data_IF_828200640345
#
_entry.id   IF_828200640345
#
_cell.length_a   1.000
_cell.length_b   1.000
_cell.length_c   1.000
_cell.angle_alpha   90.00
_cell.angle_beta   90.00
_cell.angle_gamma   90.00
#
_symmetry.space_group_name_H-M   'P 1'
#
loop_
_entity.id
_entity.type
_entity.pdbx_description
1 polymer ?
#
# COMPACT_ATOMS: atom_id res chain seq x y z
N UNK A 1 -47.98 -25.41 13.03
CA UNK A 1 -47.41 -26.48 13.11
C UNK A 1 -47.01 -27.65 12.05
N UNK A 2 -45.75 -27.53 11.56
CA UNK A 2 -45.06 -28.46 11.23
C UNK A 2 -45.49 -29.02 9.83
N UNK A 3 -44.99 -28.69 8.52
CA UNK A 3 -44.99 -29.24 7.35
C UNK A 3 -44.63 -30.54 7.12
N UNK A 4 -45.91 -31.11 6.07
CA UNK A 4 -45.74 -32.55 5.53
C UNK A 4 -45.05 -32.40 4.54
N UNK A 5 -44.36 -34.00 4.37
CA UNK A 5 -44.16 -34.75 3.24
C UNK A 5 -43.07 -34.30 1.79
N UNK A 6 -42.16 -35.52 1.40
CA UNK A 6 -42.35 -36.40 0.40
C UNK A 6 -41.51 -35.62 -0.61
N UNK A 7 -40.47 -36.69 -0.61
CA UNK A 7 -39.86 -37.67 -1.66
C UNK A 7 -39.79 -37.34 -2.88
N UNK A 8 -38.45 -37.80 -3.65
CA UNK A 8 -38.57 -37.94 -5.23
C UNK A 8 -37.44 -37.34 -6.39
N UNK A 9 -36.73 -37.42 -6.53
CA UNK A 9 -35.82 -36.93 -7.37
C UNK A 9 -36.38 -36.10 -8.82
N UNK A 10 -35.86 -34.91 -8.96
CA UNK A 10 -35.52 -34.54 -10.47
C UNK A 10 -34.84 -32.88 -10.08
N UNK A 11 -33.95 -32.52 -10.61
CA UNK A 11 -33.27 -31.63 -11.50
C UNK A 11 -34.25 -30.34 -11.45
N UNK A 12 -33.53 -29.25 -10.45
CA UNK A 12 -33.63 -28.06 -10.99
C UNK A 12 -32.70 -26.98 -10.21
N UNK A 13 -31.53 -26.82 -11.39
CA UNK A 13 -30.53 -25.96 -11.25
C UNK A 13 -30.48 -25.07 -10.19
N UNK A 14 -29.49 -25.88 -8.34
CA UNK A 14 -29.06 -24.79 -7.88
C UNK A 14 -28.04 -24.11 -8.01
N UNK A 15 -27.87 -23.37 -9.39
CA UNK A 15 -26.60 -22.54 -9.79
C UNK A 15 -26.38 -21.14 -8.79
N UNK A 16 -27.81 -20.66 -8.42
CA UNK A 16 -28.06 -19.44 -8.15
C UNK A 16 -28.12 -18.85 -6.80
N UNK A 17 -27.12 -19.84 -6.11
CA UNK A 17 -26.65 -19.80 -4.60
C UNK A 17 -25.17 -19.44 -5.13
N UNK A 18 -24.74 -20.29 -5.34
CA UNK A 18 -23.00 -20.12 -5.74
C UNK A 18 -22.44 -19.34 -6.73
N UNK A 19 -23.93 -18.50 -7.67
CA UNK A 19 -22.74 -17.59 -8.63
C UNK A 19 -22.33 -16.20 -7.97
N UNK A 20 -23.37 -15.79 -6.70
CA UNK A 20 -22.80 -14.32 -6.08
C UNK A 20 -21.72 -14.38 -5.44
N UNK A 21 -21.24 -15.67 -4.67
CA UNK A 21 -20.39 -15.72 -3.86
C UNK A 21 -18.86 -15.64 -4.57
N UNK A 22 -19.08 -16.30 -6.44
CA UNK A 22 -17.72 -16.38 -7.05
C UNK A 22 -17.88 -14.79 -8.06
N UNK A 23 -18.71 -14.21 -7.72
CA UNK A 23 -18.44 -13.28 -8.38
C UNK A 23 -17.93 -11.81 -7.75
N UNK A 24 -17.94 -12.04 -6.53
CA UNK A 24 -16.96 -11.21 -5.51
C UNK A 24 -15.21 -11.37 -5.76
N UNK A 25 -15.21 -13.58 -5.36
CA UNK A 25 -13.75 -13.81 -5.03
C UNK A 25 -12.87 -13.56 -6.38
N UNK A 26 -14.04 -13.30 -7.37
CA UNK A 26 -13.52 -13.17 -9.50
C UNK A 26 -12.68 -11.37 -9.26
N UNK A 27 -13.80 -10.79 -8.21
CA UNK A 27 -13.33 -9.55 -8.42
C UNK A 27 -12.22 -9.19 -7.58
N UNK A 28 -11.61 -9.49 -6.41
CA UNK A 28 -11.34 -9.09 -5.38
C UNK A 28 -9.41 -9.64 -6.15
N UNK A 29 -9.56 -10.84 -6.98
CA UNK A 29 -7.94 -11.20 -7.77
C UNK A 29 -8.02 -9.93 -8.52
N UNK A 30 -9.15 -9.77 -9.52
CA UNK A 30 -8.93 -8.60 -11.10
C UNK A 30 -7.91 -7.51 -10.27
N UNK A 31 -8.28 -6.78 -9.19
CA UNK A 31 -7.94 -5.64 -8.68
C UNK A 31 -6.44 -5.65 -8.67
N UNK A 32 -6.18 -7.11 -8.31
CA UNK A 32 -4.51 -7.46 -7.94
C UNK A 32 -4.11 -7.72 -9.17
N UNK A 33 -4.53 -8.48 -10.06
CA UNK A 33 -3.73 -8.78 -11.35
C UNK A 33 -3.52 -7.50 -12.48
N UNK A 34 -4.65 -6.24 -12.39
CA UNK A 34 -4.30 -5.17 -12.87
C UNK A 34 -2.94 -4.49 -12.59
N UNK A 35 -2.84 -4.65 -11.48
CA UNK A 35 -1.49 -3.45 -10.86
C UNK A 35 -0.11 -4.27 -11.23
N UNK A 36 -0.34 -5.68 -11.71
CA UNK A 36 1.35 -6.17 -12.32
C UNK A 36 1.57 -6.05 -13.81
N UNK A 37 1.06 -5.60 -14.71
CA UNK A 37 1.00 -5.59 -16.03
C UNK A 37 1.72 -4.46 -16.55
N UNK A 38 1.69 -3.67 -15.93
CA UNK A 38 2.50 -2.41 -16.57
C UNK A 38 3.06 -1.20 -15.35
N UNK A 39 4.72 -1.46 -14.92
CA UNK A 39 5.52 -1.01 -13.86
C UNK A 39 6.67 -1.07 -15.39
N UNK A 40 6.97 0.39 -15.68
CA UNK A 40 7.83 0.05 -16.38
C UNK A 40 9.45 0.72 -14.90
N UNK A 41 10.52 0.28 -15.86
CA UNK A 41 11.23 0.68 -14.91
C UNK A 41 11.66 1.92 -15.06
N UNK A 42 11.62 2.75 -13.73
CA UNK A 42 12.12 4.37 -13.67
C UNK A 42 10.83 5.21 -13.61
N UNK A 43 10.19 4.31 -13.50
CA UNK A 43 8.39 5.49 -14.09
C UNK A 43 7.97 5.09 -12.30
N UNK A 44 7.82 6.68 -11.73
CA UNK A 44 6.73 6.84 -10.58
C UNK A 44 5.32 5.97 -10.78
N UNK A 45 4.56 5.20 -9.72
CA UNK A 45 3.21 4.63 -9.71
C UNK A 45 2.66 5.90 -9.48
N UNK A 46 1.43 5.63 -9.32
CA UNK A 46 0.06 6.92 -9.19
C UNK A 46 0.29 6.53 -7.88
N UNK A 47 -0.55 7.87 -6.94
CA UNK A 47 -0.33 7.32 -5.72
C UNK A 47 -1.34 6.73 -5.09
N UNK A 48 -0.90 5.80 -4.64
CA UNK A 48 -2.28 5.17 -3.21
C UNK A 48 -1.89 4.95 -2.08
N UNK A 49 -2.78 4.72 -1.75
CA UNK A 49 -3.05 4.04 0.15
C UNK A 49 -1.94 3.31 0.61
N UNK A 50 -1.36 3.76 1.54
CA UNK A 50 -0.52 2.82 2.55
C UNK A 50 -1.42 1.51 3.63
N UNK A 51 -0.89 0.53 2.95
CA UNK A 51 -1.57 -1.11 3.67
C UNK A 51 0.03 -1.20 4.97
N UNK A 52 -0.50 -2.23 5.89
CA UNK A 52 0.48 -2.78 6.70
C UNK A 52 2.02 -3.33 6.05
N UNK A 53 2.38 -3.80 5.30
CA UNK A 53 3.50 -3.99 4.71
C UNK A 53 4.34 -2.33 4.16
N UNK A 54 3.58 -1.50 3.54
CA UNK A 54 4.18 -0.06 3.03
C UNK A 54 4.50 0.58 4.47
N UNK A 55 3.12 0.83 5.60
CA UNK A 55 3.87 1.30 6.37
C UNK A 55 5.00 0.58 7.61
N UNK A 56 5.44 -0.54 7.33
CA UNK A 56 6.15 -1.08 8.21
C UNK A 56 7.79 -0.72 7.26
N UNK A 57 7.48 -0.39 5.69
CA UNK A 57 8.62 0.02 5.84
C UNK A 57 8.85 1.39 6.23
N UNK A 58 7.95 1.68 5.94
CA UNK A 58 8.32 3.61 6.91
C UNK A 58 8.73 3.49 8.04
N UNK A 59 8.22 3.02 9.15
CA UNK A 59 8.37 2.38 10.34
C UNK A 59 10.07 2.19 10.20
N UNK A 60 10.57 1.30 9.61
CA UNK A 60 11.67 0.97 9.21
C UNK A 60 12.87 1.74 9.85
N UNK A 61 12.31 3.16 9.21
CA UNK A 61 13.69 4.31 8.74
C UNK A 61 13.39 5.85 10.12
N UNK A 62 12.04 5.01 10.27
CA UNK A 62 11.60 6.07 11.64
C UNK A 62 12.91 6.91 12.24
N UNK A 63 13.48 5.67 13.26
CA UNK A 63 14.71 6.54 14.14
C UNK A 63 15.77 7.57 13.09
N UNK A 64 16.22 6.92 11.88
CA UNK A 64 16.67 7.71 11.17
C UNK A 64 15.91 9.25 10.97
N UNK A 65 14.48 9.16 10.70
CA UNK A 65 14.03 9.93 10.20
C UNK A 65 14.03 11.64 11.04
N UNK A 66 13.95 10.77 12.69
CA UNK A 66 13.95 11.62 13.81
C UNK A 66 15.13 12.07 13.67
N UNK A 67 16.12 11.49 13.93
CA UNK A 67 17.63 11.81 13.97
C UNK A 67 17.43 13.30 12.81
N UNK A 68 17.26 12.75 11.69
CA UNK A 68 17.50 14.19 10.64
C UNK A 68 16.81 14.68 10.54
N UNK A 69 15.57 15.28 11.37
CA UNK A 69 14.58 16.37 11.51
C UNK A 69 15.07 17.08 12.65
N UNK A 70 15.37 15.88 13.75
CA UNK A 70 15.67 16.34 15.17
C UNK A 70 14.82 16.92 16.03
N UNK A 71 13.67 16.16 15.63
CA UNK A 71 12.51 15.54 15.89
C UNK A 71 11.86 14.54 16.74
N UNK A 72 11.24 14.10 17.66
CA UNK A 72 10.74 12.77 18.33
C UNK A 72 8.84 13.30 17.56
N UNK A 73 8.59 12.19 16.64
CA UNK A 73 7.49 12.12 16.15
C UNK A 73 6.71 11.22 17.66
N UNK A 74 5.28 11.67 17.87
CA UNK A 74 4.11 10.91 18.47
C UNK A 74 2.92 10.26 18.03
N UNK A 75 2.65 11.09 16.96
CA UNK A 75 2.03 10.06 15.99
C UNK A 75 3.21 9.90 14.33
N UNK A 76 3.56 8.69 14.30
CA UNK A 76 4.05 8.57 12.45
C UNK A 76 3.03 7.70 11.80
N UNK A 77 2.48 7.90 11.22
CA UNK A 77 1.76 7.11 10.54
C UNK A 77 1.66 7.45 9.08
N UNK A 78 1.64 6.36 7.91
CA UNK A 78 2.27 6.85 6.07
C UNK A 78 0.65 6.33 5.93
N UNK A 79 0.21 7.41 5.22
CA UNK A 79 -1.21 7.47 4.63
C UNK A 79 -1.42 7.37 3.10
N UNK A 80 -0.30 7.65 2.76
CA UNK A 80 -0.11 7.26 1.12
C UNK A 80 0.94 7.37 0.67
N UNK A 81 1.09 6.27 -0.27
CA UNK A 81 3.03 6.05 -1.01
C UNK A 81 2.72 6.34 -2.50
N UNK A 82 3.85 6.37 -3.03
CA UNK A 82 4.17 6.10 -4.34
C UNK A 82 5.26 4.58 -4.74
N UNK A 83 5.93 4.50 -5.35
CA UNK A 83 7.04 3.37 -5.55
C UNK A 83 7.67 3.74 -7.03
N UNK A 84 9.00 3.32 -7.32
CA UNK A 84 9.71 3.15 -8.82
C UNK A 84 10.29 1.97 -8.57
N UNK A 85 10.03 1.23 -9.44
CA UNK A 85 10.71 -0.23 -9.55
C UNK A 85 12.53 0.72 -10.42
N UNK A 86 13.46 0.16 -10.19
CA UNK A 86 14.98 0.55 -10.31
C UNK A 86 15.72 -0.54 -10.29
N UNK A 87 17.16 -0.27 -9.61
CA UNK A 87 17.42 -1.31 -9.72
C UNK A 87 17.71 -1.41 -8.28
N UNK A 88 16.43 -2.04 -7.65
CA UNK A 88 15.68 -1.69 -5.99
C UNK A 88 14.54 -1.41 -6.41
N UNK A 89 13.97 -0.93 -5.73
CA UNK A 89 12.64 -0.16 -5.52
C UNK A 89 12.90 1.17 -4.14
N UNK A 90 12.72 2.62 -4.97
CA UNK A 90 12.27 3.30 -4.51
C UNK A 90 11.16 3.74 -3.90
N UNK A 91 10.88 4.20 -2.52
CA UNK A 91 9.54 4.22 -1.78
C UNK A 91 9.67 6.19 -1.70
N UNK A 92 8.19 6.37 -2.01
CA UNK A 92 7.76 7.97 -1.58
C UNK A 92 6.25 8.02 -0.40
N UNK A 93 6.57 8.31 0.92
CA UNK A 93 5.83 8.41 1.71
C UNK A 93 5.26 9.39 2.00
N UNK A 94 3.84 9.70 2.37
CA UNK A 94 2.77 10.39 3.12
C UNK A 94 3.03 10.10 4.46
N UNK A 95 3.51 10.80 5.14
CA UNK A 95 3.64 10.46 6.50
C UNK A 95 2.83 11.59 7.49
N UNK A 96 1.97 11.42 8.26
CA UNK A 96 1.15 12.17 9.01
C UNK A 96 2.04 12.08 10.50
N UNK A 97 2.26 13.15 10.93
CA UNK A 97 3.13 13.28 12.17
C UNK A 97 2.09 14.53 13.16
N UNK A 98 1.00 14.36 13.71
CA UNK A 98 0.26 15.36 14.23
C UNK A 98 -0.59 15.79 13.05
N UNK A 99 -1.99 16.26 13.68
CA UNK A 99 -2.89 17.11 12.62
C UNK A 99 -2.74 18.50 12.99
N UNK A 100 -1.95 19.42 12.04
CA UNK A 100 -2.73 19.27 10.57
C UNK A 100 -1.18 18.66 9.90
N UNK A 101 -0.09 18.20 10.26
CA UNK A 101 1.15 18.33 9.98
C UNK A 101 1.60 17.31 9.50
N UNK A 102 2.53 16.98 7.97
CA UNK A 102 3.05 16.15 7.42
C UNK A 102 4.33 16.07 7.38
N UNK A 103 4.67 14.96 6.82
CA UNK A 103 6.01 14.99 6.17
C UNK A 103 6.08 13.90 5.11
N UNK A 104 6.76 14.17 3.99
CA UNK A 104 7.46 13.36 3.05
C UNK A 104 8.67 12.50 3.36
N UNK A 105 8.68 11.33 3.24
CA UNK A 105 9.89 10.30 3.39
C UNK A 105 10.05 9.98 2.08
N UNK A 106 10.90 9.74 1.76
CA UNK A 106 12.07 8.73 0.67
C UNK A 106 12.68 7.76 1.17
N UNK A 107 12.27 6.71 0.77
CA UNK A 107 13.32 5.07 1.19
C UNK A 107 13.54 4.42 -0.01
N UNK A 108 14.97 4.23 -0.02
CA UNK A 108 15.31 3.11 -0.91
C UNK A 108 15.49 1.58 -0.29
N UNK A 109 14.87 0.77 -1.21
CA UNK A 109 15.24 -0.68 -0.88
C UNK A 109 16.19 -1.39 -1.64
N UNK A 110 16.80 -1.79 -1.10
CA UNK A 110 18.31 -2.80 -1.85
C UNK A 110 17.38 -3.61 -2.99
N UNK A 111 17.70 -4.54 -3.70
CA UNK A 111 17.48 -5.77 -4.37
C UNK A 111 17.48 -7.20 -3.54
N UNK A 112 16.96 -7.77 -3.46
CA UNK A 112 17.03 -9.12 -2.27
C UNK A 112 18.74 -9.55 -2.52
N UNK A 113 18.98 -9.80 -3.39
CA UNK A 113 20.76 -10.39 -3.94
C UNK A 113 21.40 -9.28 -3.23
N UNK A 114 21.08 -8.21 -2.76
CA UNK A 114 21.63 -6.94 -2.32
C UNK A 114 21.32 -6.95 -0.89
N UNK A 115 20.82 -8.03 -0.12
CA UNK A 115 20.58 -8.21 1.12
C UNK A 115 19.37 -7.43 1.71
N UNK A 116 18.28 -6.83 0.17
CA UNK A 116 16.78 -6.41 0.99
C UNK A 116 16.95 -4.83 1.79
N UNK A 117 18.33 -4.30 2.23
CA UNK A 117 18.22 -3.19 3.09
C UNK A 117 17.30 -2.10 2.86
N UNK A 118 17.36 -1.50 3.63
CA UNK A 118 16.31 0.08 3.60
C UNK A 118 17.45 1.12 4.15
N UNK A 119 17.09 2.70 3.55
CA UNK A 119 17.71 3.18 3.32
C UNK A 119 16.96 4.84 3.16
N UNK A 120 16.98 5.68 4.27
CA UNK A 120 16.72 6.88 4.30
C UNK A 120 16.84 8.10 2.86
N UNK A 121 16.14 8.46 2.02
CA UNK A 121 17.30 8.79 1.26
C UNK A 121 17.27 10.55 1.32
N UNK A 122 15.49 10.68 1.40
CA UNK A 122 15.03 12.21 1.70
C UNK A 122 14.08 12.40 2.58
N UNK A 123 13.83 13.52 3.42
CA UNK A 123 13.04 14.21 4.16
C UNK A 123 12.53 15.42 4.13
N UNK A 124 11.14 15.54 3.90
CA UNK A 124 10.80 17.19 3.50
C UNK A 124 9.48 17.35 4.33
N UNK A 125 10.06 18.91 5.25
CA UNK A 125 9.01 18.63 6.37
C UNK A 125 8.25 19.69 6.09
N UNK A 126 7.10 20.23 6.90
CA UNK A 126 5.92 21.41 6.81
C UNK A 126 5.02 20.96 5.46
N UNK A 127 4.70 20.10 5.20
CA UNK A 127 3.83 19.29 4.24
C UNK A 127 2.33 19.37 5.14
N UNK A 128 1.14 19.44 4.64
CA UNK A 128 0.11 19.47 4.69
C UNK A 128 -0.99 18.07 3.75
N UNK A 129 -1.97 17.73 4.15
CA UNK A 129 -2.69 16.66 3.76
C UNK A 129 -3.07 17.06 2.34
N UNK A 130 -2.89 18.36 1.85
CA UNK A 130 -3.24 18.47 0.02
C UNK A 130 -2.07 18.80 -0.43
N UNK A 131 -0.93 18.72 -0.01
CA UNK A 131 0.40 18.95 -0.64
C UNK A 131 0.72 17.65 -1.72
N UNK A 132 0.52 17.65 -2.86
CA UNK A 132 1.52 15.94 -3.77
C UNK A 132 2.11 15.49 -3.18
N UNK A 133 2.45 14.38 -3.32
CA UNK A 133 3.61 13.37 -3.23
C UNK A 133 4.44 13.19 -4.38
N UNK A 134 5.41 14.20 -3.95
CA UNK A 134 6.77 14.51 -5.26
C UNK A 134 7.86 13.93 -5.23
N UNK A 135 8.61 13.02 -5.77
CA UNK A 135 9.79 12.92 -5.51
C UNK A 135 10.45 13.98 -5.14
N UNK A 136 11.96 13.77 -3.85
CA UNK A 136 12.41 14.78 -3.43
C UNK A 136 14.19 14.44 -4.23
N UNK A 137 14.10 15.79 -4.78
CA UNK A 137 15.28 16.04 -5.58
C UNK A 137 16.56 16.28 -4.04
N UNK A 138 18.15 15.78 -3.92
CA UNK A 138 18.91 16.30 -3.43
C UNK A 138 19.55 16.98 -3.98
#
# INVERSE_FOLDING_TARGET
>A
MQVWLLCINTCVSDTQLRHTSRKLTSLLNLTELETMADKNCGEWSCTMYTDKETQWICDQVRSLVEVKTNKIYQEYRAVLFRNQLVAGTNFLFKVRVGDPNYIHVQVCQALPCNGGWLQLSGVQEDKTQDIPLEPISN
#
